data_IF_351260895600
#
_entry.id   IF_351260895600
#
_cell.length_a   1.000
_cell.length_b   1.000
_cell.length_c   1.000
_cell.angle_alpha   90.00
_cell.angle_beta   90.00
_cell.angle_gamma   90.00
#
_symmetry.space_group_name_H-M   'P 1'
#
loop_
_entity.id
_entity.type
_entity.pdbx_description
1 polymer ?
#
# COMPACT_ATOMS: atom_id res chain seq x y z
N UNK A 1 14.21 20.58 10.77
CA UNK A 1 14.56 20.36 9.08
C UNK A 1 14.64 19.20 8.88
N UNK A 2 14.33 18.99 7.63
CA UNK A 2 14.10 17.50 6.79
C UNK A 2 15.69 17.53 6.33
N UNK A 3 15.27 15.92 7.19
CA UNK A 3 16.68 14.77 6.64
C UNK A 3 16.38 13.80 5.48
N UNK A 4 17.12 14.38 4.86
CA UNK A 4 17.36 13.26 3.45
C UNK A 4 17.48 12.03 3.84
N UNK A 5 17.00 10.72 3.09
CA UNK A 5 17.85 9.34 3.28
C UNK A 5 18.84 9.24 1.89
N UNK A 6 19.79 8.66 2.22
CA UNK A 6 20.97 9.27 1.19
C UNK A 6 20.56 7.60 0.82
N UNK A 7 20.91 7.27 -0.87
CA UNK A 7 21.15 5.81 -1.71
C UNK A 7 21.99 4.80 -0.85
N UNK A 8 21.74 4.01 -0.71
CA UNK A 8 22.56 3.26 -0.38
C UNK A 8 22.72 1.53 -1.06
N UNK A 9 23.76 0.44 -1.07
CA UNK A 9 23.49 -0.70 -0.98
C UNK A 9 24.34 -1.59 -0.29
N UNK A 10 23.98 -2.74 0.30
CA UNK A 10 25.13 -3.91 0.66
C UNK A 10 25.38 -4.67 -0.43
N UNK A 11 26.88 -4.73 -0.23
CA UNK A 11 27.50 -6.21 -0.51
C UNK A 11 27.98 -7.24 0.55
N UNK A 12 28.27 -8.25 0.01
CA UNK A 12 28.99 -9.03 1.33
C UNK A 12 29.89 -9.58 0.16
N UNK A 13 30.99 -10.12 1.24
CA UNK A 13 32.01 -11.32 1.20
C UNK A 13 31.71 -12.51 1.96
N UNK A 14 32.54 -13.59 2.17
CA UNK A 14 31.99 -14.70 2.84
C UNK A 14 32.73 -13.77 4.27
N UNK A 15 33.66 -12.97 4.71
CA UNK A 15 33.53 -12.37 6.22
C UNK A 15 33.29 -11.63 6.76
N UNK A 16 33.14 -10.33 5.34
CA UNK A 16 32.51 -8.87 5.87
C UNK A 16 31.33 -8.78 5.03
N UNK A 17 30.87 -8.03 5.90
CA UNK A 17 29.42 -7.16 5.15
C UNK A 17 29.54 -5.21 4.53
N UNK A 18 29.88 -5.24 3.28
CA UNK A 18 29.87 -3.99 3.03
C UNK A 18 28.81 -3.08 2.98
N UNK A 19 28.80 -2.11 3.59
CA UNK A 19 27.64 -1.33 3.27
C UNK A 19 28.01 0.24 2.27
N UNK A 20 27.82 0.34 1.05
CA UNK A 20 27.71 1.50 0.68
C UNK A 20 26.82 2.78 0.11
N UNK A 21 27.00 3.84 0.98
CA UNK A 21 26.11 5.26 1.09
C UNK A 21 26.36 5.98 0.02
N UNK A 22 25.78 6.51 -0.41
CA UNK A 22 25.86 7.57 -1.05
C UNK A 22 25.32 8.84 -0.68
N UNK A 23 26.74 10.03 -0.39
CA UNK A 23 25.59 11.19 0.48
C UNK A 23 27.03 12.17 0.56
N UNK A 24 26.76 12.90 -1.34
CA UNK A 24 27.63 13.59 -1.52
C UNK A 24 27.97 15.42 -0.55
N UNK A 25 26.41 15.21 -0.06
CA UNK A 25 26.57 16.97 1.01
C UNK A 25 27.29 16.77 2.20
N UNK A 26 27.25 15.30 2.30
CA UNK A 26 27.52 14.72 4.36
C UNK A 26 29.40 15.29 4.19
N UNK A 27 29.58 15.66 5.48
CA UNK A 27 31.15 16.04 5.92
C UNK A 27 31.32 14.88 6.90
N UNK A 28 32.43 14.34 6.51
CA UNK A 28 33.09 13.48 7.65
C UNK A 28 33.42 14.13 9.23
N UNK A 29 33.22 15.14 9.13
CA UNK A 29 33.67 15.53 10.26
C UNK A 29 32.32 15.22 11.24
N UNK A 30 30.62 15.00 10.66
CA UNK A 30 29.61 15.20 10.96
C UNK A 30 28.96 13.50 11.57
N UNK A 31 30.19 12.77 10.87
CA UNK A 31 29.47 11.12 10.36
C UNK A 31 29.82 10.88 12.13
N UNK A 32 28.82 10.08 11.97
CA UNK A 32 28.42 9.30 13.32
C UNK A 32 27.64 7.90 13.00
N UNK A 33 28.17 6.68 13.41
CA UNK A 33 27.69 5.33 13.26
C UNK A 33 28.07 4.95 14.07
N UNK A 34 26.81 3.99 14.42
CA UNK A 34 26.51 3.45 15.58
C UNK A 34 26.04 1.61 14.79
N UNK A 35 26.22 0.66 15.48
CA UNK A 35 25.50 -0.81 15.12
C UNK A 35 25.38 -1.26 16.40
N UNK A 36 23.84 -1.58 16.41
CA UNK A 36 23.47 -2.11 17.80
C UNK A 36 22.92 -3.17 17.53
N UNK A 37 22.87 -4.64 17.86
CA UNK A 37 22.80 -5.97 17.68
C UNK A 37 22.39 -6.66 15.89
N UNK A 38 21.78 -5.75 15.50
CA UNK A 38 21.43 -5.85 13.99
C UNK A 38 21.00 -4.72 13.40
N UNK A 39 21.09 -3.31 13.91
CA UNK A 39 20.71 -2.17 13.61
C UNK A 39 21.83 -1.63 13.01
N UNK A 40 21.69 -0.69 12.06
CA UNK A 40 22.66 -0.06 11.52
C UNK A 40 22.12 1.90 11.80
N UNK A 41 22.94 2.65 12.06
CA UNK A 41 22.59 3.79 12.12
C UNK A 41 23.57 4.89 11.78
N UNK A 42 23.50 5.72 10.51
CA UNK A 42 24.07 6.52 9.75
C UNK A 42 23.85 8.12 9.95
N UNK A 43 24.37 8.63 10.60
CA UNK A 43 23.70 10.22 10.77
C UNK A 43 25.11 11.18 10.44
N UNK A 44 24.50 12.33 9.07
CA UNK A 44 25.54 12.87 8.65
C UNK A 44 24.77 14.14 8.16
N UNK A 45 24.82 15.21 8.72
CA UNK A 45 24.15 15.87 8.47
C UNK A 45 23.96 16.67 6.83
N UNK A 46 23.37 16.54 5.62
CA UNK A 46 22.09 16.56 5.98
C UNK A 46 21.07 15.45 5.88
N UNK A 47 21.95 14.05 5.75
CA UNK A 47 21.60 12.68 5.69
C UNK A 47 21.17 12.08 7.08
N UNK A 48 20.10 10.91 6.97
CA UNK A 48 20.00 10.18 8.00
C UNK A 48 19.57 8.82 7.52
N UNK A 49 20.11 7.78 8.02
CA UNK A 49 19.97 6.45 7.80
C UNK A 49 20.00 5.32 8.83
N UNK A 50 18.68 4.72 8.89
CA UNK A 50 18.73 3.81 9.77
C UNK A 50 17.84 2.51 8.73
N UNK A 51 18.63 1.58 9.37
CA UNK A 51 17.96 0.01 8.72
C UNK A 51 18.53 -1.16 9.31
N UNK A 52 17.70 -2.52 9.33
CA UNK A 52 17.88 -3.52 10.02
C UNK A 52 18.47 -4.58 9.21
N UNK A 53 19.67 -4.88 10.02
CA UNK A 53 20.86 -6.16 8.75
C UNK A 53 20.01 -7.35 9.01
N UNK A 54 20.32 -8.27 7.71
CA UNK A 54 19.50 -9.27 7.41
C UNK A 54 20.38 -10.62 8.60
N UNK A 55 21.75 -10.34 9.55
CA UNK A 55 22.24 -10.60 10.16
C UNK A 55 23.03 -10.52 11.45
N UNK A 56 23.70 -11.21 11.96
CA UNK A 56 24.32 -10.52 13.33
C UNK A 56 25.95 -10.13 12.56
N UNK A 57 26.24 -8.72 13.29
CA UNK A 57 27.74 -8.58 12.75
C UNK A 57 28.24 -8.19 14.27
N UNK A 58 29.19 -7.82 13.94
CA UNK A 58 30.39 -7.58 15.42
C UNK A 58 29.84 -5.92 15.78
N UNK A 59 29.85 -5.75 16.86
CA UNK A 59 29.21 -4.38 17.28
C UNK A 59 30.69 -3.40 17.25
N UNK A 60 32.05 -3.98 17.90
CA UNK A 60 33.25 -3.42 17.64
C UNK A 60 33.23 -2.68 17.46
N UNK A 61 33.95 -0.92 17.57
CA UNK A 61 34.24 -0.28 17.11
C UNK A 61 35.34 -0.19 15.73
N UNK A 62 36.39 -1.26 16.62
CA UNK A 62 37.97 -1.50 16.12
C UNK A 62 37.92 -2.42 14.94
N UNK A 63 36.87 -3.05 14.78
CA UNK A 63 36.38 -3.81 13.76
C UNK A 63 35.75 -3.20 12.41
N UNK A 64 35.52 -1.80 12.27
CA UNK A 64 34.80 -1.22 10.99
C UNK A 64 36.11 -0.51 9.98
N UNK A 65 35.85 -0.72 9.06
CA UNK A 65 36.71 -0.03 7.94
C UNK A 65 35.53 0.69 7.49
N UNK A 66 35.93 2.15 7.41
CA UNK A 66 35.45 3.08 6.49
C UNK A 66 36.48 3.75 5.63
N UNK A 67 36.05 3.80 4.55
CA UNK A 67 36.66 4.64 3.44
C UNK A 67 35.71 5.10 2.60
N UNK A 68 35.96 6.84 2.32
CA UNK A 68 35.43 7.76 1.42
C UNK A 68 36.26 7.89 0.32
N UNK A 69 34.96 7.55 -1.04
CA UNK A 69 35.42 7.89 -2.10
C UNK A 69 34.53 8.91 -2.93
N UNK A 70 34.70 10.08 -3.48
CA UNK A 70 33.73 10.71 -4.38
C UNK A 70 32.59 10.49 -3.91
N UNK A 71 32.25 11.32 -2.55
CA UNK A 71 30.78 11.27 -2.26
C UNK A 71 29.72 9.90 -1.69
N UNK A 72 31.07 8.44 -1.65
CA UNK A 72 30.15 7.81 -1.32
C UNK A 72 31.31 7.34 -0.46
N UNK A 73 30.85 6.21 1.07
CA UNK A 73 31.07 5.91 1.94
C UNK A 73 30.55 4.30 2.26
N UNK A 74 32.17 3.65 2.33
CA UNK A 74 32.50 2.78 2.23
C UNK A 74 32.39 1.85 3.77
N UNK A 75 31.45 1.26 4.02
CA UNK A 75 31.47 0.78 5.64
C UNK A 75 31.90 -0.92 5.72
N UNK A 76 33.23 -1.30 6.06
CA UNK A 76 32.85 -2.83 6.26
C UNK A 76 32.57 -3.65 7.47
N UNK A 77 31.96 -4.03 7.20
CA UNK A 77 31.37 -4.41 9.04
C UNK A 77 31.97 -5.89 9.13
N UNK A 78 32.19 -6.47 9.97
CA UNK A 78 32.81 -7.93 9.82
C UNK A 78 31.43 -8.64 10.82
N UNK A 79 31.19 -9.88 9.82
CA UNK A 79 30.55 -10.99 10.35
C UNK A 79 30.47 -11.89 11.66
N UNK A 80 29.56 -12.14 12.29
CA UNK A 80 29.70 -12.51 13.94
C UNK A 80 29.78 -14.21 12.66
N UNK A 81 29.01 -14.64 12.25
CA UNK A 81 28.78 -15.98 11.26
C UNK A 81 29.62 -15.99 9.87
N UNK A 82 30.06 -16.63 9.46
CA UNK A 82 30.53 -16.72 8.16
C UNK A 82 29.20 -17.84 7.15
N UNK A 83 27.96 -17.07 7.41
CA UNK A 83 26.73 -17.28 6.80
C UNK A 83 26.63 -16.11 5.85
N UNK A 84 25.48 -16.60 4.56
CA UNK A 84 25.34 -16.19 3.74
C UNK A 84 24.29 -15.43 3.93
N UNK A 85 23.72 -13.53 3.89
CA UNK A 85 22.97 -13.03 4.25
C UNK A 85 22.13 -12.70 3.02
N UNK A 86 20.87 -13.36 2.84
CA UNK A 86 19.94 -13.52 2.08
C UNK A 86 19.35 -12.14 1.99
N UNK A 87 18.56 -11.72 0.77
CA UNK A 87 17.63 -10.32 0.84
C UNK A 87 18.45 -8.74 0.90
N UNK A 88 20.28 -8.99 0.74
CA UNK A 88 20.48 -7.81 0.78
C UNK A 88 20.22 -6.81 -0.25
N UNK A 89 19.39 -6.94 -1.04
CA UNK A 89 18.99 -6.34 -2.47
C UNK A 89 17.74 -6.27 -2.32
N UNK A 90 16.90 -6.36 -0.94
CA UNK A 90 15.33 -6.01 -0.70
C UNK A 90 15.54 -4.61 0.10
N UNK A 91 15.95 -3.43 -0.04
CA UNK A 91 16.36 -2.22 0.21
C UNK A 91 14.97 -2.03 1.30
N UNK A 92 14.19 -2.23 0.54
CA UNK A 92 12.57 -2.09 1.76
C UNK A 92 11.78 -3.07 2.93
N UNK A 93 12.97 -4.28 2.81
CA UNK A 93 12.83 -5.17 4.15
C UNK A 93 14.15 -4.56 5.19
N UNK A 94 15.25 -4.51 4.90
CA UNK A 94 15.89 -3.27 5.55
C UNK A 94 15.40 -2.29 5.93
N UNK A 95 14.35 -1.31 5.60
CA UNK A 95 14.21 0.16 6.12
C UNK A 95 13.33 -0.34 6.92
N UNK A 96 12.35 -1.51 6.68
CA UNK A 96 10.99 -1.99 7.37
C UNK A 96 11.18 -2.75 8.45
N UNK A 97 11.22 -2.76 9.81
CA UNK A 97 10.66 -3.36 10.80
C UNK A 97 9.37 -4.27 10.59
N UNK A 98 9.43 -5.65 10.82
CA UNK A 98 8.66 -6.37 10.83
C UNK A 98 6.98 -6.08 11.59
N UNK A 99 7.75 -5.71 12.72
CA UNK A 99 6.80 -5.12 13.84
C UNK A 99 5.67 -4.66 13.48
N UNK A 100 5.18 -3.91 12.33
CA UNK A 100 4.17 -3.44 12.18
C UNK A 100 3.38 -4.31 11.77
N UNK A 101 3.20 -5.20 12.53
CA UNK A 101 2.12 -6.79 12.41
C UNK A 101 1.09 -5.41 12.45
N UNK A 102 0.76 -5.36 10.75
CA UNK A 102 -1.10 -4.74 10.31
C UNK A 102 -1.82 -6.08 11.48
N UNK A 103 -2.96 -5.53 11.62
CA UNK A 103 -3.79 -6.06 12.50
C UNK A 103 -4.17 -7.34 11.51
N UNK A 104 -4.50 -8.40 11.83
CA UNK A 104 -4.55 -9.39 10.82
C UNK A 104 -6.23 -9.30 10.32
N UNK A 105 -5.07 -9.28 9.04
CA UNK A 105 -6.30 -8.76 7.84
C UNK A 105 -7.42 -10.10 7.76
N UNK A 106 -8.42 -9.48 8.07
CA UNK A 106 -9.78 -10.20 7.76
C UNK A 106 -9.46 -10.53 6.34
N UNK A 107 -9.42 -12.10 5.97
CA UNK A 107 -8.66 -12.71 5.08
C UNK A 107 -9.45 -12.40 4.04
N UNK A 108 -8.34 -11.50 3.32
CA UNK A 108 -8.88 -10.71 2.04
C UNK A 108 -9.27 -11.63 0.78
N UNK A 109 -9.42 -13.20 1.05
CA UNK A 109 -9.95 -13.69 0.05
C UNK A 109 -10.12 -14.74 1.33
N UNK A 110 -11.44 -15.02 0.76
CA UNK A 110 -12.87 -16.09 1.44
C UNK A 110 -12.99 -16.84 0.33
N UNK A 111 -12.61 -17.84 0.26
CA UNK A 111 -13.25 -18.98 -0.61
C UNK A 111 -14.62 -19.47 -0.05
N UNK A 112 -15.40 -18.99 -1.05
CA UNK A 112 -17.14 -19.14 -0.83
C UNK A 112 -17.35 -20.88 -0.89
N UNK A 113 -17.25 -21.36 -0.44
CA UNK A 113 -17.80 -22.93 -1.12
C UNK A 113 -19.21 -23.07 -1.60
N UNK A 114 -19.31 -22.23 -2.59
CA UNK A 114 -20.88 -22.57 -3.14
C UNK A 114 -20.54 -23.57 -3.56
N UNK A 115 -22.07 -23.91 -3.22
CA UNK A 115 -22.48 -25.45 -3.73
C UNK A 115 -23.18 -25.31 -5.35
N UNK A 116 -22.19 -25.62 -6.19
CA UNK A 116 -22.64 -25.55 -7.81
C UNK A 116 -22.95 -26.63 -8.32
N UNK A 117 -24.20 -27.29 -7.35
CA UNK A 117 -24.74 -28.03 -8.18
C UNK A 117 -25.69 -27.12 -9.41
N UNK A 118 -25.05 -27.56 -10.45
CA UNK A 118 -25.63 -28.03 -11.83
C UNK A 118 -24.61 -27.70 -12.75
N UNK A 119 -24.27 -28.57 -13.47
CA UNK A 119 -23.26 -28.39 -14.92
C UNK A 119 -23.94 -27.31 -15.77
N UNK A 120 -22.80 -26.58 -16.44
CA UNK A 120 -23.46 -25.72 -17.23
C UNK A 120 -21.43 -25.63 -18.26
N UNK A 121 -22.27 -25.92 -19.72
CA UNK A 121 -20.30 -26.23 -20.33
C UNK A 121 -20.02 -25.21 -20.73
N UNK A 122 -18.63 -25.33 -21.38
CA UNK A 122 -17.53 -24.38 -21.47
C UNK A 122 -18.24 -23.59 -22.63
N UNK A 123 -18.59 -22.62 -22.63
CA UNK A 123 -18.69 -21.60 -24.14
C UNK A 123 -17.92 -20.56 -23.39
N UNK A 124 -17.03 -20.00 -23.95
CA UNK A 124 -15.78 -19.27 -24.17
C UNK A 124 -16.86 -17.62 -24.08
N UNK A 125 -17.53 -17.19 -23.17
CA UNK A 125 -18.08 -16.44 -23.18
C UNK A 125 -17.24 -15.01 -23.50
N UNK A 126 -17.26 -14.55 -24.31
CA UNK A 126 -16.82 -13.31 -24.69
C UNK A 126 -17.66 -12.54 -23.86
N UNK A 127 -16.62 -12.01 -22.64
CA UNK A 127 -16.28 -11.05 -22.08
C UNK A 127 -17.05 -9.61 -22.83
N UNK A 128 -18.48 -9.38 -22.37
CA UNK A 128 -19.20 -8.52 -23.50
C UNK A 128 -18.73 -7.31 -22.26
N UNK A 129 -17.90 -6.40 -22.56
CA UNK A 129 -17.65 -5.41 -21.82
C UNK A 129 -18.86 -3.95 -21.71
N UNK A 130 -19.43 -4.10 -22.83
CA UNK A 130 -20.32 -3.75 -23.35
C UNK A 130 -22.07 -4.35 -23.46
N UNK A 131 -21.88 -5.07 -22.75
CA UNK A 131 -23.29 -6.28 -22.19
C UNK A 131 -23.86 -5.52 -21.14
N UNK A 132 -24.88 -4.42 -20.59
CA UNK A 132 -25.65 -3.95 -19.88
C UNK A 132 -25.85 -5.18 -18.74
N UNK A 133 -24.61 -4.59 -17.39
CA UNK A 133 -24.74 -5.60 -16.49
C UNK A 133 -26.30 -5.76 -16.37
N UNK A 134 -25.90 -7.33 -15.31
CA UNK A 134 -27.31 -7.85 -14.63
C UNK A 134 -27.98 -6.32 -13.40
N UNK A 135 -27.03 -5.14 -13.06
CA UNK A 135 -27.34 -4.15 -12.62
C UNK A 135 -28.07 -3.47 -13.42
N UNK A 136 -27.80 -2.83 -14.97
CA UNK A 136 -28.48 -2.08 -15.51
C UNK A 136 -29.57 -2.59 -15.83
N UNK A 137 -30.25 -4.12 -16.41
CA UNK A 137 -30.91 -4.66 -16.41
C UNK A 137 -32.50 -4.37 -15.27
N UNK A 138 -32.11 -4.48 -14.67
CA UNK A 138 -33.10 -4.14 -13.26
C UNK A 138 -34.27 -3.28 -13.54
N UNK A 139 -33.68 -1.94 -14.78
CA UNK A 139 -34.56 -0.84 -15.02
C UNK A 139 -36.12 -1.40 -16.10
N UNK A 140 -36.28 -2.34 -16.39
CA UNK A 140 -37.80 -3.06 -17.49
C UNK A 140 -38.60 -3.72 -16.14
N UNK A 141 -38.47 -3.51 -14.69
CA UNK A 141 -39.11 -3.65 -13.94
C UNK A 141 -39.57 -3.23 -12.41
N UNK A 142 -39.67 -2.01 -12.75
CA UNK A 142 -40.02 -0.82 -11.84
C UNK A 142 -41.45 -0.43 -12.22
N UNK A 143 -42.35 -1.91 -11.48
CA UNK A 143 -44.01 -0.78 -10.57
C UNK A 143 -43.60 -0.11 -9.67
N UNK A 144 -44.32 1.43 -9.93
CA UNK A 144 -44.19 2.16 -9.40
C UNK A 144 -44.44 2.08 -7.91
N UNK A 145 -44.17 1.28 -7.28
CA UNK A 145 -43.97 1.98 -5.41
C UNK A 145 -43.12 2.31 -4.69
N UNK A 146 -43.91 3.55 -3.89
CA UNK A 146 -43.15 4.32 -3.60
C UNK A 146 -42.78 3.74 -2.04
N UNK A 147 -42.15 3.02 -1.82
CA UNK A 147 -42.18 2.36 -0.45
C UNK A 147 -40.52 3.40 -0.11
N UNK A 148 -41.27 3.66 1.34
CA UNK A 148 -39.65 4.33 2.20
C UNK A 148 -39.09 3.00 2.81
N UNK A 149 -38.30 2.09 1.52
CA UNK A 149 -37.36 0.82 2.29
C UNK A 149 -36.83 1.33 3.44
N UNK A 150 -37.42 1.10 4.86
CA UNK A 150 -36.35 1.62 5.46
C UNK A 150 -34.68 0.39 5.63
N UNK A 151 -34.25 0.85 5.23
CA UNK A 151 -32.48 0.38 5.40
C UNK A 151 -32.41 -0.48 7.26
N UNK A 152 -32.72 -1.53 7.32
CA UNK A 152 -32.17 -2.54 8.69
C UNK A 152 -30.99 -2.30 8.51
N UNK A 153 -29.63 -2.55 7.39
CA UNK A 153 -28.56 -2.41 7.42
C UNK A 153 -28.00 -1.61 6.62
N UNK A 154 -27.10 -0.67 7.22
CA UNK A 154 -26.34 0.65 7.00
C UNK A 154 -25.69 -0.52 4.96
N UNK A 155 -25.10 0.05 4.19
CA UNK A 155 -24.50 -0.24 2.76
C UNK A 155 -23.17 -0.48 3.44
N UNK A 156 -22.59 -1.25 2.75
CA UNK A 156 -21.55 -1.70 2.89
C UNK A 156 -20.41 -1.56 1.68
N UNK A 157 -19.07 -1.50 1.68
CA UNK A 157 -18.61 -1.16 0.39
C UNK A 157 -16.76 -1.49 0.52
N UNK A 158 -15.97 -1.59 -0.60
CA UNK A 158 -15.22 -1.88 -0.43
C UNK A 158 -14.97 -3.95 -0.92
N UNK A 159 -14.20 -4.32 -0.90
CA UNK A 159 -13.60 -5.74 -0.90
C UNK A 159 -14.89 -6.94 0.38
N UNK A 160 -15.81 -7.61 -0.26
CA UNK A 160 -16.71 -8.69 0.49
C UNK A 160 -17.04 -7.34 1.60
N UNK A 161 -17.43 -5.95 1.24
CA UNK A 161 -18.47 -5.44 2.21
C UNK A 161 -17.38 -4.82 3.46
N UNK A 162 -16.34 -4.99 3.58
CA UNK A 162 -15.26 -4.55 4.82
C UNK A 162 -15.89 -3.66 5.54
N UNK A 163 -16.02 -2.27 4.69
CA UNK A 163 -15.92 -1.29 5.00
C UNK A 163 -17.62 -0.70 4.69
N UNK A 164 -17.94 0.46 6.36
CA UNK A 164 -18.97 0.81 5.99
C UNK A 164 -19.07 2.84 6.12
N UNK A 165 -19.97 3.41 6.25
CA UNK A 165 -20.44 4.53 6.61
C UNK A 165 -19.05 5.81 6.05
N UNK A 166 -18.82 5.29 4.64
CA UNK A 166 -17.54 6.12 4.32
C UNK A 166 -18.47 7.66 3.61
N UNK A 167 -18.78 7.74 3.52
CA UNK A 167 -20.10 8.97 3.73
C UNK A 167 -20.65 9.85 4.58
N UNK A 168 -20.39 9.30 5.74
CA UNK A 168 -21.11 10.08 7.09
C UNK A 168 -20.36 11.62 7.59
N UNK A 169 -18.90 11.63 7.08
CA UNK A 169 -18.56 12.62 7.29
C UNK A 169 -18.31 13.30 5.36
N UNK A 170 -18.18 14.51 5.74
CA UNK A 170 -18.28 15.42 4.38
C UNK A 170 -16.38 15.32 4.21
N UNK A 171 -16.29 14.35 3.03
CA UNK A 171 -14.72 14.19 2.77
C UNK A 171 -14.83 14.57 1.49
N UNK A 172 -13.48 14.53 0.77
CA UNK A 172 -12.72 14.72 -0.63
C UNK A 172 -13.68 13.43 -1.33
N UNK A 173 -14.08 12.54 -1.14
CA UNK A 173 -14.53 11.65 -1.63
C UNK A 173 -16.27 11.54 -1.83
N UNK A 174 -16.98 12.72 -1.23
CA UNK A 174 -17.99 13.54 -1.34
C UNK A 174 -18.19 14.25 -2.79
N UNK A 175 -16.64 14.78 -3.27
CA UNK A 175 -16.84 15.65 -4.52
C UNK A 175 -17.37 14.99 -5.48
N UNK A 176 -16.46 13.54 -5.54
CA UNK A 176 -15.95 12.86 -6.59
C UNK A 176 -17.55 11.94 -7.13
N UNK A 177 -18.54 11.62 -5.59
CA UNK A 177 -19.53 10.87 -6.19
C UNK A 177 -21.00 11.52 -6.49
N UNK A 178 -21.31 11.49 -7.62
CA UNK A 178 -22.87 12.06 -7.92
C UNK A 178 -24.11 11.51 -7.09
N UNK A 179 -23.83 10.45 -6.51
CA UNK A 179 -24.74 10.30 -5.67
C UNK A 179 -25.69 10.57 -4.50
N UNK A 180 -26.40 11.17 -3.47
CA UNK A 180 -26.56 12.28 -2.56
C UNK A 180 -26.95 11.12 -1.58
N UNK A 181 -25.92 11.46 -0.78
CA UNK A 181 -25.82 10.61 0.69
C UNK A 181 -26.03 9.21 0.35
N UNK A 182 -24.79 8.34 -0.14
CA UNK A 182 -25.01 6.79 -0.51
C UNK A 182 -25.23 6.09 0.47
N UNK A 183 -24.67 6.55 1.76
CA UNK A 183 -25.28 5.42 2.75
C UNK A 183 -26.45 5.17 3.23
N UNK A 184 -27.39 6.21 2.54
CA UNK A 184 -28.75 6.24 3.20
C UNK A 184 -29.56 5.57 1.99
N UNK A 185 -29.34 5.80 0.81
CA UNK A 185 -29.67 5.06 0.02
C UNK A 185 -30.04 3.08 -0.36
N UNK A 186 -30.92 2.55 -1.20
CA UNK A 186 -30.58 1.38 -1.22
C UNK A 186 -29.76 1.51 -2.23
N UNK A 187 -28.93 -0.11 -2.41
CA UNK A 187 -28.53 -0.06 -3.61
C UNK A 187 -28.83 -0.38 -4.86
N UNK A 188 -30.47 -0.78 -4.67
CA UNK A 188 -31.81 -0.95 -6.26
C UNK A 188 -31.71 0.38 -6.90
N UNK A 189 -31.35 1.62 -5.81
CA UNK A 189 -32.06 2.48 -5.77
C UNK A 189 -30.69 3.84 -6.51
N UNK A 190 -29.77 3.40 -6.14
CA UNK A 190 -28.67 4.01 -6.59
C UNK A 190 -28.05 4.39 -7.64
N UNK A 191 -28.41 3.43 -9.06
CA UNK A 191 -27.84 3.50 -10.42
C UNK A 191 -29.18 5.20 -10.97
N UNK A 192 -30.12 4.52 -10.62
CA UNK A 192 -31.23 5.84 -10.75
C UNK A 192 -31.11 7.28 -10.12
N UNK A 193 -30.94 6.89 -9.05
CA UNK A 193 -30.43 8.32 -8.78
C UNK A 193 -29.55 8.69 -8.89
N UNK A 194 -27.87 8.28 -9.18
CA UNK A 194 -26.90 8.68 -9.66
C UNK A 194 -26.75 9.29 -10.86
N UNK A 195 -27.64 8.29 -12.14
CA UNK A 195 -27.64 9.18 -13.46
C UNK A 195 -29.09 10.32 -13.54
N UNK A 196 -30.07 10.09 -12.38
CA UNK A 196 -30.71 11.74 -12.41
C UNK A 196 -29.68 13.28 -11.77
N UNK A 197 -29.25 12.68 -10.86
CA UNK A 197 -28.10 13.71 -10.52
C UNK A 197 -27.13 13.97 -11.74
N UNK A 198 -26.67 13.25 -12.13
CA UNK A 198 -25.15 13.56 -13.49
C UNK A 198 -25.88 14.42 -14.34
N UNK A 199 -27.46 13.82 -14.78
CA UNK A 199 -28.18 14.88 -15.78
C UNK A 199 -28.42 16.02 -15.20
N UNK A 200 -28.49 16.74 -14.05
CA UNK A 200 -29.20 17.70 -13.25
C UNK A 200 -27.37 18.43 -13.03
N UNK A 201 -26.65 17.75 -12.87
CA UNK A 201 -25.33 18.34 -12.85
C UNK A 201 -24.85 18.92 -14.54
N UNK A 202 -24.78 17.82 -15.38
CA UNK A 202 -24.65 17.81 -16.79
C UNK A 202 -24.71 19.35 -17.46
N UNK A 203 -23.85 20.35 -17.66
CA UNK A 203 -23.75 21.60 -18.82
C UNK A 203 -22.73 21.20 -19.80
N UNK A 204 -23.34 20.99 -20.89
CA UNK A 204 -22.90 20.94 -22.26
C UNK A 204 -22.13 22.50 -22.55
N UNK A 205 -22.48 23.16 -22.19
CA UNK A 205 -21.91 24.66 -22.36
C UNK A 205 -20.27 24.15 -21.46
N UNK A 206 -20.11 23.86 -20.27
CA UNK A 206 -19.01 23.55 -19.45
C UNK A 206 -17.78 22.60 -20.08
N UNK A 207 -18.59 22.19 -21.58
CA UNK A 207 -17.23 21.21 -22.00
C UNK A 207 -17.05 21.73 -23.38
N UNK A 208 -17.45 22.61 -24.15
CA UNK A 208 -17.12 23.43 -25.37
C UNK A 208 -16.09 24.65 -25.09
#
# INVERSE_FOLDING_TARGET
VAMLTPIFRLEQTETVLKVIVHAPMAKLSDLEICVEVNQFFFTATPYYLRFELPGPVFTDEETFTVEFQDGNFVFGLKKMKSEYYKDLDLITKLLNPPTMQSKPSIGLIEEFQGSTTTDLPTQDSTLNWFSASAYDICDFVNSEQNETEILLTPPRYGFCGSKSGLFQNESDLSYVVDLPYPDKVSPKKRSTLRLSEEKRRFSAQHYL
#
